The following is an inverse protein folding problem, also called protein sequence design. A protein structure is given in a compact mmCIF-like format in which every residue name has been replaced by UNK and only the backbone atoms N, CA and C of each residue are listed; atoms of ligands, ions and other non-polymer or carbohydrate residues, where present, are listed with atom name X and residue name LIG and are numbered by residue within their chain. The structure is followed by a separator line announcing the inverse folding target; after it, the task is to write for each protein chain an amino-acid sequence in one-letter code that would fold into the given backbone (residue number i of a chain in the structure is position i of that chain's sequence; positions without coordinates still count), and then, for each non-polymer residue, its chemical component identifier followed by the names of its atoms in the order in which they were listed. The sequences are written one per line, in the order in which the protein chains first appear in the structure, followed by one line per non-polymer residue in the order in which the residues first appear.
data_IF_978343154176
#
_entry.id   IF_978343154176
#
_cell.length_a   1.000
_cell.length_b   1.000
_cell.length_c   1.000
_cell.angle_alpha   90.00
_cell.angle_beta   90.00
_cell.angle_gamma   90.00
#
_symmetry.space_group_name_H-M   'P 1'
#
loop_
_entity.id
_entity.type
_entity.pdbx_description
1 polymer ?
#
# COMPACT_ATOMS: atom_id res chain seq x y z
N UNK A 1 17.31 7.70 -19.03
CA UNK A 1 16.35 7.86 -18.07
C UNK A 1 16.28 5.93 -17.38
N UNK A 2 15.90 5.68 -16.18
CA UNK A 2 16.18 4.47 -15.85
C UNK A 2 15.11 4.37 -14.52
N UNK A 3 14.40 3.02 -14.68
CA UNK A 3 13.72 2.87 -13.65
C UNK A 3 14.05 2.23 -12.52
N UNK A 4 13.98 3.36 -11.89
CA UNK A 4 14.60 2.58 -9.79
C UNK A 4 13.26 1.86 -9.28
N UNK A 5 13.14 1.03 -8.30
CA UNK A 5 12.50 0.30 -7.53
C UNK A 5 13.33 0.44 -6.49
N UNK A 6 11.96 0.56 -5.62
CA UNK A 6 12.32 1.00 -4.19
C UNK A 6 11.25 -0.11 -3.34
N UNK A 7 12.14 -0.38 -1.86
CA UNK A 7 11.41 -1.09 -0.92
C UNK A 7 11.47 0.07 0.31
N UNK A 8 9.89 -0.03 0.45
CA UNK A 8 9.69 0.92 1.75
C UNK A 8 8.72 0.52 2.63
N UNK A 9 9.58 0.80 3.71
CA UNK A 9 8.72 0.16 5.13
C UNK A 9 8.39 1.91 4.99
N UNK A 10 7.28 1.95 6.47
CA UNK A 10 6.45 3.10 6.57
C UNK A 10 5.68 2.44 7.65
N UNK A 11 5.63 3.61 8.89
CA UNK A 11 4.16 3.47 10.00
C UNK A 11 3.06 4.88 9.11
N UNK A 12 2.00 4.13 8.81
CA UNK A 12 1.15 4.98 8.68
C UNK A 12 0.25 5.88 9.28
N UNK A 13 0.44 5.68 10.58
CA UNK A 13 -0.66 5.99 11.66
C UNK A 13 -0.38 7.74 11.66
N UNK A 14 0.47 8.25 11.25
CA UNK A 14 0.04 9.94 11.09
C UNK A 14 -0.28 10.50 8.96
N UNK A 15 -0.91 9.69 8.52
CA UNK A 15 -0.85 9.49 7.46
C UNK A 15 -1.98 9.02 6.50
N UNK A 16 -2.63 9.96 5.92
CA UNK A 16 -3.92 9.94 4.88
C UNK A 16 -4.07 9.01 3.91
N UNK A 17 -3.13 7.98 4.00
CA UNK A 17 -3.05 6.72 3.29
C UNK A 17 -1.85 6.92 2.14
N UNK A 18 -1.48 6.03 1.35
CA UNK A 18 -0.68 6.05 0.55
C UNK A 18 -0.78 7.05 -0.95
N UNK A 19 -2.00 7.44 -1.37
CA UNK A 19 -1.68 8.09 -2.64
C UNK A 19 -1.92 9.20 -2.23
N UNK A 20 -1.91 10.34 -3.04
CA UNK A 20 -1.54 11.82 -2.79
C UNK A 20 -2.82 12.58 -2.69
N UNK A 21 -3.31 13.15 -1.83
CA UNK A 21 -4.81 13.88 -1.97
C UNK A 21 -4.47 15.30 -0.97
N UNK A 22 -5.32 16.02 -1.79
CA UNK A 22 -5.19 17.92 -1.27
C UNK A 22 -5.68 17.96 0.06
N UNK A 23 -4.56 18.78 0.71
CA UNK A 23 -4.35 19.33 2.05
C UNK A 23 -4.29 17.93 3.07
N UNK A 24 -3.51 17.15 2.97
CA UNK A 24 -3.26 16.04 3.92
C UNK A 24 -1.93 15.46 3.54
N UNK A 25 -1.52 15.03 4.74
CA UNK A 25 -0.09 14.13 4.58
C UNK A 25 -0.25 12.93 4.05
N UNK A 26 0.43 12.50 3.15
CA UNK A 26 0.47 10.87 2.42
C UNK A 26 2.03 10.60 2.06
N UNK A 27 2.09 9.22 1.90
CA UNK A 27 3.48 8.73 1.83
C UNK A 27 4.18 8.89 0.67
N UNK A 28 3.42 8.81 -0.53
CA UNK A 28 3.34 9.42 -2.17
C UNK A 28 3.89 10.57 -1.97
N UNK A 29 2.83 11.47 -1.15
CA UNK A 29 3.32 12.66 -1.18
C UNK A 29 4.79 13.29 -0.41
N UNK A 30 4.79 12.67 0.60
CA UNK A 30 6.19 12.92 1.72
C UNK A 30 7.49 12.40 0.91
N UNK A 31 7.19 10.97 -0.26
CA UNK A 31 8.59 10.41 -1.06
C UNK A 31 8.90 11.67 -2.08
N UNK A 32 7.97 11.80 -2.95
CA UNK A 32 7.81 12.71 -4.04
C UNK A 32 7.97 14.12 -3.66
N UNK A 33 8.07 14.67 -2.67
CA UNK A 33 8.80 16.01 -1.78
C UNK A 33 10.17 16.15 -2.14
N UNK A 34 10.49 14.44 -1.08
CA UNK A 34 12.04 14.42 -1.00
C UNK A 34 12.59 14.14 -2.34
N UNK A 35 12.11 13.52 -3.32
CA UNK A 35 12.29 13.35 -4.59
C UNK A 35 12.56 15.09 -5.45
N UNK A 36 11.88 15.93 -5.10
CA UNK A 36 11.96 16.78 -5.68
C UNK A 36 12.47 17.61 -4.99
N UNK A 37 12.91 17.00 -3.81
CA UNK A 37 13.82 18.82 -2.86
C UNK A 37 15.19 18.38 -4.02
N UNK A 38 15.51 16.92 -4.05
CA UNK A 38 16.67 16.37 -4.14
C UNK A 38 17.23 16.40 -5.95
N UNK A 39 15.98 16.52 -6.80
CA UNK A 39 16.15 16.48 -8.10
C UNK A 39 16.06 18.27 -9.19
N UNK A 40 15.15 18.85 -8.02
CA UNK A 40 14.46 19.73 -8.39
C UNK A 40 14.10 19.60 -9.52
N UNK A 41 13.22 18.44 -9.53
CA UNK A 41 11.55 18.66 -10.90
C UNK A 41 10.90 17.16 -9.72
N UNK A 42 9.56 17.32 -10.09
CA UNK A 42 8.76 16.48 -9.73
C UNK A 42 8.99 15.12 -10.00
N UNK A 43 8.90 13.98 -9.41
CA UNK A 43 9.45 12.87 -9.45
C UNK A 43 7.92 11.73 -9.28
N UNK A 44 7.34 11.69 -10.20
CA UNK A 44 6.23 10.92 -10.27
C UNK A 44 6.43 9.37 -9.18
N UNK A 45 5.89 9.13 -8.36
CA UNK A 45 6.19 7.92 -7.19
C UNK A 45 4.71 6.84 -7.62
N UNK A 46 4.78 5.58 -8.37
CA UNK A 46 3.91 4.49 -8.22
C UNK A 46 4.38 3.67 -7.59
N UNK A 47 3.31 3.28 -6.91
CA UNK A 47 3.01 2.23 -5.76
C UNK A 47 2.37 0.50 -6.52
N UNK A 48 3.03 -0.79 -5.64
CA UNK A 48 2.71 -1.88 -5.73
C UNK A 48 1.42 -1.87 -5.36
N UNK A 49 0.83 -1.35 -4.76
CA UNK A 49 -0.51 -1.12 -3.91
C UNK A 49 -1.11 -0.06 -3.13
N UNK A 50 -2.11 0.73 -3.07
CA UNK A 50 -2.76 1.73 -2.34
C UNK A 50 -2.55 1.11 -0.90
N UNK A 51 -2.48 2.17 0.01
CA UNK A 51 -3.01 1.57 1.32
C UNK A 51 -3.53 2.72 1.67
N UNK A 52 -4.93 2.40 2.59
CA UNK A 52 -5.51 3.71 2.96
C UNK A 52 -4.89 4.01 4.10
N UNK A 53 -5.79 4.93 5.06
CA UNK A 53 -5.07 5.98 5.97
C UNK A 53 -4.73 5.43 7.62
N UNK A 54 -3.82 5.77 7.84
CA UNK A 54 -3.83 4.66 9.03
C UNK A 54 -2.88 3.53 9.12
N UNK A 55 -3.10 3.13 8.08
CA UNK A 55 -2.25 1.41 7.36
C UNK A 55 -0.86 1.44 7.18
N UNK A 56 -0.08 0.41 7.71
CA UNK A 56 1.62 0.68 7.75
C UNK A 56 1.67 -0.31 6.45
N UNK A 57 3.18 -0.42 6.04
CA UNK A 57 3.60 -1.28 5.64
C UNK A 57 5.24 -2.09 6.17
N UNK A 58 5.69 -2.91 5.73
CA UNK A 58 6.75 -3.40 5.77
C UNK A 58 8.21 -3.35 4.90
N UNK A 59 7.18 -3.19 3.31
CA UNK A 59 7.93 -3.60 2.09
C UNK A 59 7.26 -3.52 1.22
N UNK A 60 6.36 -2.04 1.42
CA UNK A 60 5.75 -1.29 -0.21
C UNK A 60 6.72 -1.53 -1.45
N UNK A 61 6.67 -2.26 -2.35
CA UNK A 61 7.48 -1.61 -3.58
C UNK A 61 6.76 -0.29 -4.46
N UNK A 62 7.78 0.11 -4.81
CA UNK A 62 8.04 1.49 -5.45
C UNK A 62 8.21 2.11 -6.60
N UNK A 63 8.14 2.44 -7.61
CA UNK A 63 9.14 2.31 -8.74
C UNK A 63 8.98 4.25 -9.13
N UNK A 64 9.69 4.50 -9.57
CA UNK A 64 9.73 6.10 -10.44
C UNK A 64 10.95 5.91 -11.30
N UNK A 65 11.33 6.97 -12.10
CA UNK A 65 11.99 7.10 -13.66
C UNK A 65 13.05 8.18 -12.85
N UNK A 66 14.57 7.73 -13.22
CA UNK A 66 14.97 8.61 -12.37
C UNK A 66 16.64 8.63 -13.72
N UNK A 67 17.53 9.34 -13.57
CA UNK A 67 18.90 9.45 -14.68
C UNK A 67 19.62 8.30 -14.36
N UNK A 68 20.39 7.94 -15.23
CA UNK A 68 21.12 6.73 -15.10
C UNK A 68 22.15 6.57 -14.21
N UNK A 69 22.55 8.10 -13.88
CA UNK A 69 23.98 8.43 -13.58
C UNK A 69 23.77 8.70 -12.43
N UNK A 70 22.30 8.02 -11.51
CA UNK A 70 22.19 8.97 -9.96
C UNK A 70 22.42 7.58 -9.02
N UNK A 71 23.43 7.75 -8.12
CA UNK A 71 24.05 7.00 -7.04
C UNK A 71 22.54 6.36 -6.04
N UNK A 72 21.92 5.49 -5.96
CA UNK A 72 20.72 4.67 -5.62
C UNK A 72 21.36 4.24 -4.29
N UNK A 73 22.67 4.47 -3.66
CA UNK A 73 23.00 3.78 -2.11
C UNK A 73 22.54 5.56 -1.58
N UNK A 74 23.15 6.41 -2.21
CA UNK A 74 23.35 7.95 -1.56
C UNK A 74 22.27 8.60 -1.83
N UNK A 75 21.03 8.07 -2.86
CA UNK A 75 19.56 8.39 -2.50
C UNK A 75 18.87 7.91 -1.90
N UNK A 76 18.97 6.59 -1.37
CA UNK A 76 18.84 5.66 -0.19
C UNK A 76 18.79 6.43 1.15
N UNK A 77 20.32 6.92 1.25
CA UNK A 77 20.74 7.51 2.55
C UNK A 77 19.96 9.49 2.74
N UNK A 78 20.07 9.59 1.51
CA UNK A 78 19.19 11.33 1.20
C UNK A 78 17.70 10.94 1.67
N UNK A 79 17.09 9.95 1.14
CA UNK A 79 15.67 9.55 1.45
C UNK A 79 15.23 9.31 2.53
N UNK A 80 15.98 8.26 3.32
CA UNK A 80 16.26 7.80 4.82
C UNK A 80 16.21 9.05 5.84
N UNK A 81 16.87 10.16 5.65
CA UNK A 81 17.66 11.22 6.38
C UNK A 81 16.42 12.11 6.24
N UNK A 82 15.43 12.17 4.92
CA UNK A 82 14.36 13.70 5.05
C UNK A 82 12.90 12.80 5.64
N UNK A 83 12.57 11.34 4.97
CA UNK A 83 11.48 10.69 5.66
C UNK A 83 11.36 9.95 6.70
N UNK A 84 12.47 9.55 7.29
CA UNK A 84 12.81 9.16 8.48
C UNK A 84 12.38 9.75 9.42
N UNK A 85 11.50 9.20 10.91
CA UNK A 85 11.76 7.66 11.02
C UNK A 85 10.64 7.21 10.06
N UNK A 86 9.75 8.38 9.68
CA UNK A 86 8.41 7.43 9.46
C UNK A 86 8.41 6.61 8.30
N UNK A 87 9.13 7.02 7.34
CA UNK A 87 9.44 6.15 5.88
C UNK A 87 10.70 5.88 5.89
N UNK A 88 10.83 5.10 5.38
CA UNK A 88 12.05 4.25 5.24
C UNK A 88 12.37 3.39 4.31
N UNK A 89 13.48 3.83 3.15
CA UNK A 89 13.63 3.15 2.03
C UNK A 89 14.85 1.96 2.25
N UNK A 90 14.46 0.47 2.55
CA UNK A 90 15.39 -0.64 3.03
C UNK A 90 16.08 -0.80 1.73
N UNK A 91 15.74 -0.68 0.54
CA UNK A 91 16.15 -1.12 -0.66
C UNK A 91 16.20 -0.24 -1.85
N UNK A 92 17.13 -0.13 -2.64
CA UNK A 92 17.01 0.65 -3.98
C UNK A 92 18.05 -0.35 -4.66
N UNK A 93 17.26 -0.59 -6.40
CA UNK A 93 17.79 -1.04 -6.75
C UNK A 93 17.40 -0.56 -8.58
N UNK A 94 17.90 -0.76 -9.32
CA UNK A 94 17.82 -0.44 -10.84
C UNK A 94 16.63 -1.63 -11.35
N UNK A 95 15.39 -1.43 -12.01
CA UNK A 95 14.71 -1.92 -12.69
C UNK A 95 15.05 -2.09 -14.25
N UNK A 96 14.09 -3.34 -14.95
CA UNK A 96 14.09 -3.10 -16.37
C UNK A 96 13.29 -2.28 -16.50
N UNK A 97 13.14 -1.44 -17.88
CA UNK A 97 12.26 -0.21 -18.77
C UNK A 97 10.61 -1.04 -18.62
N UNK A 98 10.29 -1.64 -18.89
CA UNK A 98 9.23 -2.86 -18.57
C UNK A 98 8.93 -2.89 -17.27
N UNK A 99 9.44 -2.78 -16.47
CA UNK A 99 9.20 -3.32 -14.65
C UNK A 99 7.88 -2.17 -14.39
N UNK A 100 6.91 -2.50 -13.73
CA UNK A 100 5.84 -1.56 -13.31
C UNK A 100 5.63 -2.06 -11.66
N UNK A 101 5.73 -1.06 -10.76
CA UNK A 101 5.54 -1.76 -9.51
C UNK A 101 4.05 -2.23 -8.94
N UNK A 102 2.96 -2.05 -9.70
CA UNK A 102 1.41 -2.44 -9.88
C UNK A 102 1.80 -3.62 -10.23
N UNK A 103 1.65 -3.86 -11.82
CA UNK A 103 1.57 -4.43 -12.90
C UNK A 103 1.98 -6.05 -12.82
N UNK A 104 4.02 -5.13 -12.53
CA UNK A 104 4.59 -6.71 -12.27
C UNK A 104 4.47 -7.53 -11.13
N UNK A 105 3.26 -7.09 -10.53
CA UNK A 105 3.38 -7.85 -9.04
C UNK A 105 2.69 -8.82 -8.64
N UNK A 106 3.08 -10.00 -8.62
CA UNK A 106 1.93 -11.54 -8.56
C UNK A 106 1.69 -11.67 -7.42
N UNK A 107 1.69 -11.21 -6.47
CA UNK A 107 0.53 -10.90 -5.28
C UNK A 107 1.22 -9.92 -4.90
N UNK A 108 0.61 -10.17 -3.30
CA UNK A 108 0.25 -8.80 -2.40
C UNK A 108 0.02 -9.73 -0.60
N UNK A 109 0.92 -9.12 0.23
CA UNK A 109 0.78 -9.88 1.29
C UNK A 109 0.25 -8.71 2.56
N UNK A 110 -0.95 -9.24 2.94
CA UNK A 110 -1.12 -8.17 4.27
C UNK A 110 -1.17 -9.24 5.17
N UNK A 111 -0.99 -7.97 6.45
CA UNK A 111 -0.87 -9.11 8.05
C UNK A 111 -1.92 -7.91 8.93
N UNK A 112 -2.89 -8.78 9.39
CA UNK A 112 -3.65 -7.69 10.66
C UNK A 112 -2.88 -8.63 11.62
N UNK A 113 -3.10 -7.86 12.92
CA UNK A 113 -2.65 -8.29 14.57
C UNK A 113 -3.64 -7.69 14.85
N UNK A 114 -4.34 -8.73 15.91
CA UNK A 114 -5.43 -8.62 17.18
C UNK A 114 -4.76 -9.34 18.18
N UNK A 115 -5.04 -7.81 19.17
CA UNK A 115 -4.50 -8.16 20.32
C UNK A 115 -5.81 -8.61 21.45
N UNK A 116 -5.73 -9.95 21.78
CA UNK A 116 -7.29 -10.57 22.34
C UNK A 116 -7.13 -10.58 23.89
N UNK A 117 -7.17 -9.73 24.65
CA UNK A 117 -7.28 -9.27 26.36
C UNK A 117 -8.01 -8.36 26.81
N UNK A 118 -8.15 -8.64 28.27
CA UNK A 118 -8.69 -8.04 28.80
C UNK A 118 -8.76 -6.30 28.89
N UNK A 119 -7.47 -5.91 29.49
CA UNK A 119 -6.97 -4.58 28.80
C UNK A 119 -6.12 -4.27 27.99
N UNK A 120 -6.21 -3.41 27.36
CA UNK A 120 -5.23 -2.98 26.39
C UNK A 120 -3.38 -2.99 26.44
N UNK A 121 -2.57 -3.27 25.48
CA UNK A 121 -1.26 -3.18 25.88
C UNK A 121 -1.04 -2.09 25.15
N UNK A 122 -0.21 -1.19 26.52
CA UNK A 122 0.46 0.75 25.44
C UNK A 122 1.28 0.51 24.16
N UNK A 123 2.14 -0.94 24.03
CA UNK A 123 2.82 -0.61 22.64
C UNK A 123 2.08 -1.58 21.84
N UNK A 124 1.11 -1.85 21.97
CA UNK A 124 0.27 -2.71 21.00
C UNK A 124 -0.89 -1.42 20.46
N UNK A 125 -0.79 -0.33 20.69
CA UNK A 125 -2.39 0.37 20.48
C UNK A 125 -2.52 0.88 19.31
N UNK A 126 -0.77 0.94 18.94
CA UNK A 126 -0.54 1.86 17.71
C UNK A 126 -0.62 0.87 16.33
N UNK A 127 -0.49 0.05 16.76
CA UNK A 127 -0.01 -1.54 15.44
C UNK A 127 -1.23 -2.59 15.52
N UNK A 128 -2.00 -2.80 16.56
CA UNK A 128 -2.98 -4.00 16.77
C UNK A 128 -4.55 -3.66 17.12
N UNK A 129 -5.72 -3.98 16.67
CA UNK A 129 -6.74 -4.05 16.81
C UNK A 129 -6.78 -4.79 17.79
N UNK A 130 -7.76 -3.71 19.29
CA UNK A 130 -7.83 -4.53 20.60
C UNK A 130 -8.99 -4.86 20.91
N UNK A 131 -8.86 -6.65 21.10
CA UNK A 131 -10.94 -6.80 21.15
C UNK A 131 -10.19 -7.73 22.78
N UNK A 132 -11.63 -7.16 23.37
CA UNK A 132 -12.25 -7.83 24.98
C UNK A 132 -12.73 -9.04 24.78
N UNK A 133 -13.70 -9.38 23.79
CA UNK A 133 -14.34 -10.73 24.00
C UNK A 133 -13.66 -11.87 23.58
N UNK A 134 -13.40 -12.54 24.28
CA UNK A 134 -12.99 -14.02 23.85
C UNK A 134 -13.02 -13.81 22.32
N UNK A 135 -12.18 -14.62 21.76
CA UNK A 135 -11.69 -14.91 19.97
C UNK A 135 -12.09 -16.56 20.10
N UNK A 136 -13.10 -16.65 19.52
CA UNK A 136 -13.15 -18.50 18.39
C UNK A 136 -12.15 -18.66 18.21
N UNK A 137 -10.88 -19.33 18.01
CA UNK A 137 -10.23 -19.24 17.11
C UNK A 137 -10.46 -20.14 16.13
N UNK A 138 -11.20 -21.66 16.74
CA UNK A 138 -11.65 -22.49 15.47
C UNK A 138 -12.62 -21.98 14.68
N UNK A 139 -13.56 -21.11 15.11
CA UNK A 139 -14.76 -20.44 14.98
C UNK A 139 -14.06 -19.75 13.17
N UNK A 140 -12.72 -19.19 13.62
CA UNK A 140 -12.29 -18.00 13.23
C UNK A 140 -11.58 -18.62 11.77
N UNK A 141 -10.84 -20.21 12.18
CA UNK A 141 -10.20 -20.96 11.32
C UNK A 141 -11.12 -21.73 10.43
N UNK A 142 -12.26 -22.35 11.05
CA UNK A 142 -13.31 -22.97 9.96
C UNK A 142 -14.26 -21.74 9.23
N UNK A 143 -13.75 -20.52 9.04
CA UNK A 143 -14.51 -19.47 8.60
C UNK A 143 -13.79 -18.95 7.21
N UNK A 144 -12.18 -18.87 8.08
CA UNK A 144 -10.81 -18.82 6.91
C UNK A 144 -10.57 -19.75 5.68
N UNK A 145 -11.35 -21.14 6.00
CA UNK A 145 -10.95 -22.00 5.20
C UNK A 145 -11.78 -22.24 3.64
N UNK A 146 -12.93 -21.51 3.81
CA UNK A 146 -13.67 -21.54 2.57
C UNK A 146 -13.42 -20.13 1.62
N UNK A 147 -12.77 -19.60 2.08
CA UNK A 147 -12.50 -18.06 1.61
C UNK A 147 -10.92 -18.04 0.69
N UNK A 148 -9.91 -19.16 1.16
CA UNK A 148 -9.04 -19.68 0.13
C UNK A 148 -9.33 -20.18 -1.20
N UNK A 149 -8.72 -19.61 -1.99
CA UNK A 149 -9.11 -20.17 -3.48
C UNK A 149 -9.21 -18.78 -4.42
N UNK A 150 -9.92 -18.90 -5.60
CA UNK A 150 -10.40 -17.92 -6.50
C UNK A 150 -11.48 -17.82 -6.13
N UNK A 151 -12.34 -16.52 -5.58
CA UNK A 151 -13.86 -15.81 -5.61
C UNK A 151 -13.94 -14.98 -5.99
N UNK A 152 -15.12 -14.55 -6.22
CA UNK A 152 -15.77 -13.29 -6.07
C UNK A 152 -15.67 -12.61 -4.77
N UNK A 153 -15.03 -11.34 -4.24
CA UNK A 153 -14.69 -11.10 -3.41
C UNK A 153 -15.60 -9.64 -2.93
N UNK A 154 -16.80 -9.26 -4.23
CA UNK A 154 -16.90 -7.88 -4.27
C UNK A 154 -18.25 -7.76 -2.91
N UNK A 155 -18.71 -8.56 -2.03
CA UNK A 155 -19.21 -8.54 -0.89
C UNK A 155 -17.85 -8.21 0.02
N UNK A 156 -16.76 -7.65 -0.04
CA UNK A 156 -15.53 -7.52 1.18
C UNK A 156 -15.03 -6.15 0.20
N UNK A 157 -15.65 -5.62 -0.57
CA UNK A 157 -15.33 -4.57 -1.42
C UNK A 157 -15.90 -3.07 -0.95
N UNK A 158 -15.35 -1.96 -0.93
CA UNK A 158 -15.91 -1.03 -0.64
C UNK A 158 -17.17 -0.77 -1.89
N UNK A 159 -18.62 -0.19 -1.91
CA UNK A 159 -18.85 0.21 -2.78
C UNK A 159 -18.58 1.27 -3.52
N UNK A 160 -18.37 1.31 -4.86
CA UNK A 160 -18.14 2.22 -5.86
C UNK A 160 -19.17 3.92 -5.15
N UNK A 161 -18.29 5.28 -4.91
CA UNK A 161 -19.50 6.45 -4.79
C UNK A 161 -20.02 6.32 -6.78
N UNK A 162 -21.26 6.40 -7.02
CA UNK A 162 -21.58 6.69 -7.91
C UNK A 162 -21.38 7.92 -8.27
N UNK A 163 -20.62 8.27 -8.76
CA UNK A 163 -20.04 9.83 -9.40
C UNK A 163 -21.54 10.06 -9.59
N UNK A 164 -22.02 11.16 -9.04
CA UNK A 164 -23.00 12.47 -9.24
C UNK A 164 -22.75 13.53 -10.08
N UNK A 165 -22.85 12.74 -11.15
CA UNK A 165 -23.01 13.42 -12.75
C UNK A 165 -23.24 12.72 -14.00
N UNK A 166 -24.42 12.90 -14.22
CA UNK A 166 -24.73 11.69 -15.86
C UNK A 166 -23.56 12.24 -16.73
N UNK A 167 -23.37 11.85 -17.29
CA UNK A 167 -22.54 12.22 -18.41
C UNK A 167 -24.10 11.58 -19.52
N UNK A 168 -24.03 12.63 -20.54
CA UNK A 168 -24.71 12.74 -21.78
C UNK A 168 -24.11 11.94 -22.67
N UNK A 169 -23.88 10.31 -22.21
CA UNK A 169 -23.50 9.56 -23.39
C UNK A 169 -24.52 8.43 -23.37
N UNK A 170 -24.63 7.77 -24.18
CA UNK A 170 -25.43 6.19 -23.85
C UNK A 170 -24.93 5.02 -23.20
N UNK A 171 -26.42 4.62 -22.93
CA UNK A 171 -25.81 3.27 -21.96
C UNK A 171 -24.91 2.39 -22.51
N UNK A 172 -23.73 2.82 -21.85
CA UNK A 172 -22.73 1.91 -22.25
C UNK A 172 -22.95 1.10 -21.36
N UNK A 173 -23.46 -0.43 -21.26
CA UNK A 173 -23.62 -1.76 -20.20
C UNK A 173 -22.71 -2.01 -19.83
N UNK A 174 -21.94 -1.30 -18.90
CA UNK A 174 -20.67 -1.72 -17.75
C UNK A 174 -21.97 -3.74 -17.16
N UNK A 175 -21.95 -4.28 -17.74
CA UNK A 175 -21.67 -5.78 -17.02
C UNK A 175 -20.62 -5.49 -15.93
N UNK A 176 -20.66 -5.58 -14.32
CA UNK A 176 -19.61 -5.64 -13.53
C UNK A 176 -18.47 -6.62 -13.29
N UNK A 177 -17.45 -6.17 -14.23
CA UNK A 177 -16.39 -7.13 -14.77
C UNK A 177 -16.20 -7.83 -13.30
N UNK A 178 -16.48 -9.11 -13.06
CA UNK A 178 -15.82 -9.91 -11.94
C UNK A 178 -14.61 -10.39 -11.20
N UNK A 179 -14.04 -9.45 -10.59
CA UNK A 179 -12.63 -9.25 -10.21
C UNK A 179 -12.88 -10.21 -9.18
N UNK A 180 -12.17 -11.74 -9.76
CA UNK A 180 -12.06 -13.16 -8.97
C UNK A 180 -10.71 -12.65 -8.49
N UNK A 181 -10.65 -12.85 -7.17
CA UNK A 181 -9.22 -12.56 -6.57
C UNK A 181 -8.88 -14.21 -5.61
N UNK A 182 -7.41 -14.09 -5.84
CA UNK A 182 -7.27 -15.46 -5.01
C UNK A 182 -6.16 -15.26 -4.01
N UNK A 183 -6.97 -15.68 -2.81
CA UNK A 183 -6.46 -15.63 -1.62
C UNK A 183 -5.31 -16.84 -1.23
N UNK A 184 -4.37 -16.95 -0.74
CA UNK A 184 -3.52 -17.89 -0.64
C UNK A 184 -3.25 -18.29 0.90
N UNK A 185 -3.10 -19.33 1.61
CA UNK A 185 -2.71 -19.64 2.44
C UNK A 185 -1.49 -19.64 3.08
N UNK A 186 -0.55 -18.58 3.70
CA UNK A 186 0.49 -18.73 3.78
C UNK A 186 1.17 -19.59 5.08
N UNK A 187 2.11 -20.37 5.10
CA UNK A 187 2.16 -21.13 6.63
C UNK A 187 3.82 -20.69 6.97
#
# INVERSE_FOLDING_TARGET
MRRARFVVAYNGAKFHGFAINPGVETIAGTLGGALQQIFQRVVPVVSAGRTDTGVHARGQVVSCDLRDDVDLALLQKQLNSMCGPEIIVRHASWASNEFHARFSAIWRHYQYTIYNAEYPDPFLVATSWHVVAPLNLRALHMACDPIIGTHDFSAFCRRPKQDLEPDLEGPETNEPEVREVSLKRYV
#
